data_IF_991991923916
#
_entry.id   IF_991991923916
#
_cell.length_a   1.000
_cell.length_b   1.000
_cell.length_c   1.000
_cell.angle_alpha   90.00
_cell.angle_beta   90.00
_cell.angle_gamma   90.00
#
_symmetry.space_group_name_H-M   'P 1'
#
loop_
_entity.id
_entity.type
_entity.pdbx_description
1 polymer ?
#
# COMPACT_ATOMS: atom_id res chain seq x y z
N UNK A 1 -20.96 4.83 -11.36
CA UNK A 1 -20.99 5.49 -9.70
C UNK A 1 -20.56 4.88 -8.52
N UNK A 2 -21.17 3.88 -8.69
CA UNK A 2 -21.08 3.05 -7.33
C UNK A 2 -20.17 1.96 -7.37
N UNK A 3 -19.38 1.63 -8.63
CA UNK A 3 -17.99 0.74 -9.03
C UNK A 3 -16.54 1.79 -8.09
N UNK A 4 -17.18 3.23 -8.20
CA UNK A 4 -16.00 4.19 -8.23
C UNK A 4 -15.86 3.93 -6.68
N UNK A 5 -16.70 4.55 -5.99
CA UNK A 5 -17.10 4.41 -4.61
C UNK A 5 -16.93 3.46 -3.45
N UNK A 6 -16.64 2.17 -4.34
CA UNK A 6 -16.21 1.39 -3.95
C UNK A 6 -14.97 0.39 -3.54
N UNK A 7 -14.58 0.95 -5.02
CA UNK A 7 -13.06 1.04 -5.52
C UNK A 7 -11.96 1.96 -4.87
N UNK A 8 -12.64 3.07 -4.42
CA UNK A 8 -11.89 4.21 -3.24
C UNK A 8 -12.14 3.94 -2.11
N UNK A 9 -12.99 3.36 -1.51
CA UNK A 9 -13.35 2.44 -0.18
C UNK A 9 -12.25 1.53 -0.34
N UNK A 10 -12.09 0.86 -0.37
CA UNK A 10 -11.28 -0.42 -0.85
C UNK A 10 -9.54 0.61 -0.75
N UNK A 11 -9.45 1.12 -1.62
CA UNK A 11 -8.02 1.94 -1.51
C UNK A 11 -7.75 2.35 -0.01
N UNK A 12 -8.91 2.96 0.45
CA UNK A 12 -8.52 3.69 1.82
C UNK A 12 -8.24 2.68 2.90
N UNK A 13 -8.83 1.27 3.15
CA UNK A 13 -9.00 0.01 3.81
C UNK A 13 -7.44 -0.10 3.53
N UNK A 14 -6.80 -0.18 2.31
CA UNK A 14 -5.38 -0.87 1.66
C UNK A 14 -4.40 0.15 2.38
N UNK A 15 -4.83 1.38 2.11
CA UNK A 15 -3.82 2.50 2.86
C UNK A 15 -3.17 2.45 4.04
N UNK A 16 -4.64 1.96 4.97
CA UNK A 16 -4.89 2.03 6.15
C UNK A 16 -4.14 0.68 6.85
N UNK A 17 -4.37 -0.13 6.14
CA UNK A 17 -3.77 -2.05 6.66
C UNK A 17 -2.40 -1.80 6.32
N UNK A 18 -1.58 -0.50 5.00
CA UNK A 18 -0.23 0.00 4.96
C UNK A 18 0.47 0.00 6.03
N UNK A 19 -0.49 1.33 6.82
CA UNK A 19 -0.11 1.96 7.75
C UNK A 19 0.24 1.28 9.07
N UNK A 20 -1.19 0.44 9.25
CA UNK A 20 -0.72 -0.67 10.34
C UNK A 20 0.57 -1.72 10.23
N UNK A 21 0.62 -1.59 9.06
CA UNK A 21 1.65 -3.29 8.89
C UNK A 21 3.34 -2.08 9.08
N UNK A 22 3.72 -0.61 8.45
CA UNK A 22 4.54 0.13 8.47
C UNK A 22 4.77 0.30 10.47
N UNK A 23 3.74 0.37 10.78
CA UNK A 23 3.97 0.87 12.04
C UNK A 23 4.08 -0.38 12.70
N UNK A 24 3.54 -1.47 12.83
CA UNK A 24 4.06 -2.66 13.25
C UNK A 24 5.63 -3.19 13.37
N UNK A 25 5.96 -3.12 12.01
CA UNK A 25 7.30 -3.50 11.91
C UNK A 25 8.37 -2.16 11.75
N UNK A 26 7.91 -1.17 12.86
CA UNK A 26 8.72 -0.09 12.83
C UNK A 26 9.62 0.61 11.96
N UNK A 27 8.96 0.64 10.72
CA UNK A 27 9.23 1.36 9.69
C UNK A 27 8.96 2.54 9.62
N UNK A 28 10.22 3.30 9.41
CA UNK A 28 9.75 5.12 8.76
C UNK A 28 9.38 5.57 8.33
N UNK A 29 8.57 6.47 8.80
CA UNK A 29 7.33 6.98 8.37
C UNK A 29 7.15 7.27 7.03
N UNK A 30 8.61 7.70 6.34
CA UNK A 30 8.81 7.45 4.96
C UNK A 30 8.63 6.74 4.38
N UNK A 31 8.45 5.88 4.52
CA UNK A 31 8.36 4.77 3.41
C UNK A 31 6.68 4.46 3.36
N UNK A 32 5.93 4.92 4.19
CA UNK A 32 4.25 5.35 4.00
C UNK A 32 4.14 6.48 3.34
N UNK A 33 4.91 7.37 3.09
CA UNK A 33 4.75 8.51 2.23
C UNK A 33 4.61 7.70 1.02
N UNK A 34 5.85 7.18 0.84
CA UNK A 34 6.26 6.40 -0.62
C UNK A 34 4.89 5.74 -1.43
N UNK A 35 5.20 4.92 -0.53
CA UNK A 35 3.78 3.85 -0.90
C UNK A 35 2.44 4.62 -0.70
N UNK A 36 2.24 5.48 -0.01
CA UNK A 36 0.79 6.13 -0.55
C UNK A 36 0.97 6.61 -1.90
N UNK A 37 1.83 7.21 -2.07
CA UNK A 37 2.17 8.05 -3.32
C UNK A 37 2.23 6.73 -4.68
N UNK A 38 2.59 5.61 -4.23
CA UNK A 38 2.41 4.78 -5.30
C UNK A 38 1.20 4.27 -5.44
N UNK A 39 0.06 4.15 -4.45
CA UNK A 39 -1.27 3.61 -4.41
C UNK A 39 -1.84 4.99 -5.61
N UNK A 40 -1.97 6.22 -5.10
CA UNK A 40 -2.40 7.36 -5.63
C UNK A 40 -2.25 7.15 -7.16
N UNK A 41 -0.92 6.97 -7.51
CA UNK A 41 -0.35 7.22 -8.77
C UNK A 41 -1.45 5.79 -9.80
N UNK A 42 -1.06 4.79 -9.10
CA UNK A 42 -1.82 3.46 -9.39
C UNK A 42 -3.04 3.42 -9.76
N UNK A 43 -3.82 4.03 -8.97
CA UNK A 43 -5.08 4.41 -9.06
C UNK A 43 -5.33 5.32 -9.99
N UNK A 44 -4.72 6.59 -10.29
CA UNK A 44 -5.21 7.26 -11.43
C UNK A 44 -4.96 6.44 -12.56
N UNK A 45 -3.78 5.93 -12.81
CA UNK A 45 -3.37 6.03 -14.07
C UNK A 45 -4.18 4.01 -14.99
N UNK A 46 -4.06 3.50 -13.34
CA UNK A 46 -5.17 2.31 -13.77
C UNK A 46 -5.82 1.87 -12.98
N UNK A 47 -6.46 2.92 -12.23
CA UNK A 47 -7.63 2.54 -11.40
C UNK A 47 -7.25 1.51 -10.41
N UNK A 48 -8.38 0.12 -10.62
CA UNK A 48 -8.33 -0.74 -9.55
C UNK A 48 -6.87 -1.83 -9.98
N UNK A 49 -6.91 -1.94 -10.67
CA UNK A 49 -5.18 -2.70 -11.60
C UNK A 49 -3.93 -1.93 -10.42
N UNK A 50 -4.09 -0.75 -10.63
CA UNK A 50 -3.11 -0.08 -10.30
C UNK A 50 -2.67 -0.41 -8.53
N UNK A 51 -3.65 0.10 -8.19
CA UNK A 51 -3.76 -0.46 -6.72
C UNK A 51 -3.50 -1.67 -6.37
N UNK A 52 -3.77 -2.65 -6.89
CA UNK A 52 -3.86 -4.11 -6.99
C UNK A 52 -2.32 -4.40 -7.16
N UNK A 53 -1.50 -3.73 -8.12
CA UNK A 53 0.10 -3.59 -8.69
C UNK A 53 0.63 -3.25 -6.97
N UNK A 54 0.45 -2.35 -6.64
CA UNK A 54 1.16 -1.48 -5.94
C UNK A 54 1.30 -2.09 -4.20
N UNK A 55 0.32 -3.19 -4.09
CA UNK A 55 -0.45 -3.84 -3.03
C UNK A 55 0.56 -4.86 -2.92
N UNK A 56 0.91 -6.12 -4.19
CA UNK A 56 1.94 -6.56 -4.28
C UNK A 56 3.08 -6.31 -4.25
N UNK A 57 3.52 -5.29 -4.73
CA UNK A 57 4.74 -4.86 -4.56
C UNK A 57 4.90 -4.28 -3.32
N UNK A 58 4.04 -3.55 -2.43
CA UNK A 58 4.16 -3.37 -1.16
C UNK A 58 4.40 -4.58 0.04
N UNK A 59 3.48 -5.56 -0.59
CA UNK A 59 3.87 -6.81 0.56
C UNK A 59 5.10 -7.46 0.26
N UNK A 60 5.64 -7.65 -0.88
CA UNK A 60 6.66 -8.72 -1.25
C UNK A 60 7.90 -7.78 -0.60
N UNK A 61 7.43 -6.30 -0.71
CA UNK A 61 9.13 -5.34 -0.28
C UNK A 61 9.03 -5.40 1.31
N UNK A 62 7.76 -5.17 1.83
CA UNK A 62 7.48 -5.63 3.22
C UNK A 62 7.77 -6.88 4.03
N UNK A 63 7.99 -7.73 3.19
CA UNK A 63 8.33 -9.14 3.59
C UNK A 63 9.93 -8.92 3.59
N UNK A 64 9.97 -9.17 2.43
CA UNK A 64 11.70 -8.80 2.34
C UNK A 64 12.40 -8.11 3.43
N UNK A 65 11.86 -6.91 4.10
CA UNK A 65 12.09 -5.70 4.76
C UNK A 65 12.37 -6.57 6.26
N UNK A 66 10.79 -7.05 6.33
CA UNK A 66 11.15 -8.16 7.40
C UNK A 66 12.45 -9.25 7.90
N UNK A 67 12.24 -10.02 6.80
CA UNK A 67 13.34 -10.62 7.00
C UNK A 67 14.69 -10.43 7.48
N UNK A 68 15.04 -9.00 6.90
CA UNK A 68 16.09 -7.97 6.95
C UNK A 68 16.47 -7.77 8.62
N UNK A 69 15.35 -7.41 9.23
CA UNK A 69 15.76 -6.83 10.66
C UNK A 69 15.61 -8.09 11.77
N UNK A 70 15.24 -9.10 11.16
CA UNK A 70 14.99 -10.44 12.17
C UNK A 70 16.37 -11.67 11.91
N UNK A 71 17.28 -11.00 10.93
CA UNK A 71 17.96 -12.18 10.63
C UNK A 71 19.79 -11.73 10.93
#
# INVERSE_FOLDING_TARGET
MIYTILNLGLAIILLFWMNLDISRKDMGRKYYWGWMLGVVIGYFFLTLLGVIIVVIVYYAWSRFYHTKIKG
#
